data_IF_571959569396
#
_entry.id   IF_571959569396
#
_cell.length_a   1.000
_cell.length_b   1.000
_cell.length_c   1.000
_cell.angle_alpha   90.00
_cell.angle_beta   90.00
_cell.angle_gamma   90.00
#
_symmetry.space_group_name_H-M   'P 1'
#
loop_
_entity.id
_entity.type
_entity.pdbx_description
1 polymer ?
#
# COMPACT_ATOMS: atom_id res chain seq x y z
N UNK A 1 -3.93 9.36 -12.29
CA UNK A 1 -3.60 8.35 -11.33
C UNK A 1 -2.18 7.85 -11.54
N UNK A 2 -1.56 7.53 -10.48
CA UNK A 2 -0.24 7.55 -10.42
C UNK A 2 0.47 5.84 -10.97
N UNK A 3 -0.43 4.73 -10.55
CA UNK A 3 -0.62 3.55 -11.40
C UNK A 3 0.06 3.51 -12.27
N UNK A 4 -1.32 4.40 -13.36
CA UNK A 4 -1.11 4.00 -14.71
C UNK A 4 -0.06 4.36 -15.37
N UNK A 5 0.49 5.47 -14.92
CA UNK A 5 1.72 6.65 -15.29
C UNK A 5 2.95 5.63 -14.98
N UNK A 6 3.34 4.76 -13.69
CA UNK A 6 4.30 4.15 -13.38
C UNK A 6 3.93 2.88 -14.66
N UNK A 7 3.18 2.35 -14.49
CA UNK A 7 2.85 0.65 -15.21
C UNK A 7 3.10 1.07 -16.85
N UNK A 8 3.40 2.44 -17.31
CA UNK A 8 3.18 2.67 -18.86
C UNK A 8 4.85 2.98 -19.26
N UNK A 9 5.84 3.19 -17.77
CA UNK A 9 6.96 3.19 -17.91
C UNK A 9 7.72 2.13 -18.29
N UNK A 10 8.79 1.14 -19.13
CA UNK A 10 9.69 -0.28 -19.18
C UNK A 10 9.88 -0.72 -18.07
N UNK A 11 9.25 -0.89 -16.97
CA UNK A 11 9.66 -1.43 -15.88
C UNK A 11 9.41 -3.04 -15.50
N UNK A 12 10.42 -3.71 -15.46
CA UNK A 12 10.35 -5.17 -14.96
C UNK A 12 9.57 -5.56 -13.94
N UNK A 13 9.27 -4.68 -12.95
CA UNK A 13 8.77 -4.60 -11.62
C UNK A 13 8.09 -3.27 -11.38
N UNK A 14 6.95 -3.38 -11.48
CA UNK A 14 5.97 -1.90 -11.06
C UNK A 14 4.90 -1.78 -10.08
N UNK A 15 4.57 -1.24 -9.09
CA UNK A 15 3.37 -1.14 -8.27
C UNK A 15 3.58 -0.08 -6.92
N UNK A 16 3.10 -0.74 -5.90
CA UNK A 16 2.62 0.36 -4.85
C UNK A 16 3.06 -0.71 -2.97
N UNK A 17 2.68 0.18 -2.26
CA UNK A 17 2.82 -0.23 -0.55
C UNK A 17 2.77 1.33 -0.33
N UNK A 18 1.24 1.51 0.32
CA UNK A 18 0.90 2.61 0.93
C UNK A 18 0.88 2.35 2.68
N UNK A 19 1.05 3.35 3.03
CA UNK A 19 1.08 3.64 4.70
C UNK A 19 -0.40 3.77 4.96
N UNK A 20 -1.10 3.57 6.48
CA UNK A 20 -2.09 3.73 7.30
C UNK A 20 -2.05 4.99 7.84
N UNK A 21 -1.56 5.47 7.59
CA UNK A 21 -1.45 7.14 8.37
C UNK A 21 -2.67 7.78 7.99
N UNK A 22 -3.22 8.72 9.33
CA UNK A 22 -4.15 9.80 8.61
C UNK A 22 -3.83 10.82 7.85
N UNK A 23 -2.65 11.70 8.33
CA UNK A 23 -1.87 12.52 7.92
C UNK A 23 0.09 12.28 8.19
N UNK A 24 0.48 12.33 6.99
CA UNK A 24 1.89 12.60 7.10
C UNK A 24 2.16 14.38 6.90
N UNK A 25 2.78 14.98 7.94
CA UNK A 25 2.96 15.96 7.61
C UNK A 25 4.61 16.63 6.88
N UNK A 26 4.09 17.96 6.31
CA UNK A 26 4.60 18.07 5.40
C UNK A 26 6.69 18.05 5.64
N UNK A 27 6.43 18.84 6.82
CA UNK A 27 7.72 18.74 7.38
C UNK A 27 8.48 17.41 8.46
N UNK A 28 7.64 16.41 7.86
CA UNK A 28 8.28 14.80 8.73
C UNK A 28 9.30 14.63 8.25
N UNK A 29 10.26 14.22 8.67
CA UNK A 29 11.47 13.74 8.55
C UNK A 29 12.10 12.22 8.80
N UNK A 30 12.70 11.50 8.45
CA UNK A 30 13.11 10.58 8.88
C UNK A 30 15.06 10.18 9.48
N UNK A 31 14.97 11.67 9.95
CA UNK A 31 16.01 11.92 11.06
C UNK A 31 16.11 11.81 12.17
N UNK A 32 14.45 11.64 12.89
CA UNK A 32 14.40 11.41 14.50
C UNK A 32 14.67 12.68 15.13
N UNK A 33 14.92 13.96 15.29
CA UNK A 33 15.02 14.65 15.49
C UNK A 33 13.73 15.46 16.35
N UNK A 34 12.54 15.28 16.17
CA UNK A 34 11.36 15.97 16.57
C UNK A 34 10.82 14.64 17.25
N UNK A 35 10.22 15.38 17.98
CA UNK A 35 9.13 14.07 19.25
C UNK A 35 7.96 13.53 18.76
N UNK A 36 7.83 13.99 17.59
CA UNK A 36 6.54 13.45 16.99
C UNK A 36 7.20 12.28 15.67
N UNK A 37 8.47 12.17 15.59
CA UNK A 37 8.77 11.13 14.64
C UNK A 37 8.57 9.72 14.86
N UNK A 38 8.24 9.13 14.10
CA UNK A 38 7.56 7.72 14.14
C UNK A 38 6.10 7.64 15.39
N UNK A 39 5.69 8.34 15.66
CA UNK A 39 4.37 8.48 15.98
C UNK A 39 3.06 9.68 15.51
N UNK A 40 2.65 8.53 14.08
CA UNK A 40 2.00 9.15 13.51
C UNK A 40 0.51 8.17 14.06
N UNK A 41 -0.83 8.89 14.23
CA UNK A 41 -1.83 8.60 14.02
C UNK A 41 -2.41 7.37 12.78
N UNK A 42 -2.55 6.35 13.56
CA UNK A 42 -3.39 5.54 12.33
C UNK A 42 -4.56 5.82 11.78
N UNK A 43 -4.57 4.76 10.55
CA UNK A 43 -6.16 5.23 10.30
C UNK A 43 -6.65 3.95 10.83
N UNK A 44 -8.07 4.49 11.23
CA UNK A 44 -9.39 3.45 11.52
C UNK A 44 -9.86 2.85 10.63
N UNK A 45 -9.95 3.37 9.64
CA UNK A 45 -11.06 3.02 8.48
C UNK A 45 -10.31 2.13 7.15
N UNK A 46 -9.16 1.92 7.48
CA UNK A 46 -8.38 1.44 6.50
C UNK A 46 -7.67 -0.20 7.04
N UNK A 47 -9.11 -0.80 7.02
CA UNK A 47 -9.31 -2.60 7.58
C UNK A 47 -8.15 -3.16 6.20
N UNK A 48 -7.69 -4.57 6.74
CA UNK A 48 -7.19 -5.29 5.98
C UNK A 48 -7.91 -5.67 4.15
N UNK A 49 -9.11 -5.56 4.64
CA UNK A 49 -10.12 -5.70 3.27
C UNK A 49 -10.24 -4.74 2.72
N UNK A 50 -10.63 -3.76 3.45
CA UNK A 50 -10.48 -2.13 2.31
C UNK A 50 -8.96 -1.91 1.97
N UNK A 51 -8.28 -2.20 2.62
CA UNK A 51 -6.49 -1.77 1.89
C UNK A 51 -6.36 -2.72 0.28
N UNK A 52 -7.18 -4.04 0.43
CA UNK A 52 -7.42 -5.00 -0.71
C UNK A 52 -8.07 -4.11 -1.46
N UNK A 53 -8.74 -3.37 -1.79
CA UNK A 53 -9.64 -2.80 -2.89
C UNK A 53 -8.52 -1.67 -3.74
N UNK A 54 -7.92 -0.99 -2.71
CA UNK A 54 -6.53 0.04 -3.40
C UNK A 54 -6.08 -1.25 -4.10
N UNK A 55 -5.57 -2.21 -3.60
CA UNK A 55 -4.14 -3.16 -3.84
C UNK A 55 -4.72 -3.70 -5.10
N UNK A 56 -6.41 -4.55 -5.25
CA UNK A 56 -6.74 -4.67 -6.56
C UNK A 56 -6.97 -3.65 -7.56
N UNK A 57 -7.26 -2.00 -7.08
CA UNK A 57 -7.32 -1.09 -8.32
C UNK A 57 -6.01 -1.18 -9.09
N UNK A 58 -4.60 -1.13 -8.30
CA UNK A 58 -3.19 -0.95 -8.58
C UNK A 58 -3.04 -2.35 -9.70
N UNK A 59 -3.21 -3.51 -9.29
CA UNK A 59 -3.26 -4.43 -10.08
C UNK A 59 -4.03 -4.67 -11.08
N UNK A 60 -5.26 -4.04 -11.36
CA UNK A 60 -6.15 -3.76 -12.65
C UNK A 60 -5.08 -2.56 -13.77
N UNK A 61 -4.65 -1.57 -13.10
CA UNK A 61 -3.69 -0.73 -13.49
C UNK A 61 -2.45 -1.34 -13.65
N UNK A 62 -1.86 -2.23 -13.36
CA UNK A 62 -0.83 -3.26 -14.19
C UNK A 62 0.21 -3.03 -12.82
N UNK A 63 0.31 -2.79 -11.86
CA UNK A 63 0.65 -3.47 -10.66
C UNK A 63 1.36 -4.74 -10.60
N UNK A 64 2.59 -5.19 -10.74
CA UNK A 64 3.01 -7.16 -10.29
C UNK A 64 3.92 -6.82 -9.03
N UNK A 65 4.07 -5.61 -8.45
CA UNK A 65 4.18 -5.99 -7.01
C UNK A 65 3.35 -5.01 -5.76
N UNK A 66 2.77 -5.59 -5.42
CA UNK A 66 2.19 -5.18 -4.25
C UNK A 66 2.45 -4.96 -2.32
N UNK A 67 2.19 -4.23 -1.80
CA UNK A 67 2.47 -4.73 -0.44
C UNK A 67 1.98 -3.20 0.64
N UNK A 68 2.38 -3.34 1.64
CA UNK A 68 2.01 -1.93 2.65
C UNK A 68 3.38 -1.53 3.51
N UNK A 69 2.92 -0.62 3.91
CA UNK A 69 4.35 0.29 4.37
C UNK A 69 3.88 0.52 6.08
N UNK A 70 4.50 1.83 6.39
CA UNK A 70 4.29 2.22 7.93
C UNK A 70 2.69 2.07 8.41
N UNK A 71 2.80 1.58 9.50
CA UNK A 71 0.95 1.38 9.45
C UNK A 71 0.10 0.01 9.42
N UNK A 72 0.40 -0.74 8.18
CA UNK A 72 0.28 -1.64 7.75
C UNK A 72 0.48 -2.97 8.67
N UNK A 73 -0.12 -4.00 8.91
CA UNK A 73 0.46 -4.94 9.43
C UNK A 73 0.20 -6.86 9.19
N UNK A 74 0.50 -7.65 9.42
CA UNK A 74 0.71 -9.14 9.05
C UNK A 74 -0.74 -9.56 8.62
N UNK A 75 -1.44 -9.07 8.85
CA UNK A 75 -2.94 -9.32 8.74
C UNK A 75 -3.38 -8.37 7.31
N UNK A 76 -3.25 -7.32 6.85
CA UNK A 76 -2.98 -6.71 5.54
C UNK A 76 -2.42 -7.74 4.57
N UNK A 77 -0.81 -7.95 5.11
CA UNK A 77 -0.36 -8.53 3.84
C UNK A 77 -0.80 -9.89 3.97
N UNK A 78 -1.59 -10.66 5.02
CA UNK A 78 -2.59 -12.27 4.63
C UNK A 78 -3.73 -11.70 3.70
N UNK A 79 -4.58 -10.54 3.99
CA UNK A 79 -5.43 -10.49 2.74
C UNK A 79 -5.24 -10.08 1.31
N UNK A 80 -4.01 -9.59 1.30
CA UNK A 80 -3.29 -9.57 -0.04
C UNK A 80 -3.05 -10.52 -0.97
N UNK A 81 -2.25 -11.90 0.07
CA UNK A 81 -1.90 -12.78 -0.37
C UNK A 81 -2.93 -13.39 -0.47
N UNK A 82 -4.18 -13.44 0.47
CA UNK A 82 -5.48 -13.83 -0.13
C UNK A 82 -6.20 -13.62 -1.60
N UNK A 83 -6.68 -12.68 -1.28
CA UNK A 83 -6.50 -11.56 -2.90
C UNK A 83 -5.86 -12.08 -3.91
N UNK A 84 -4.43 -12.57 -3.79
CA UNK A 84 -3.87 -12.68 -5.12
C UNK A 84 -4.26 -14.29 -5.80
N UNK A 85 -3.91 -15.15 -4.21
CA UNK A 85 -4.83 -16.72 -4.55
C UNK A 85 -6.16 -16.54 -4.99
N UNK A 86 -6.77 -15.99 -4.98
CA UNK A 86 -8.55 -15.88 -6.01
C UNK A 86 -8.12 -15.45 -7.05
N UNK A 87 -7.07 -14.09 -7.40
CA UNK A 87 -7.03 -13.64 -8.73
C UNK A 87 -6.43 -15.01 -9.93
N UNK A 88 -5.46 -15.53 -8.90
CA UNK A 88 -4.77 -16.68 -9.85
C UNK A 88 -5.86 -18.01 -10.09
N UNK A 89 -6.50 -18.03 -9.30
CA UNK A 89 -7.59 -19.15 -9.79
C UNK A 89 -8.58 -19.35 -11.07
N UNK A 90 -8.08 -20.23 -12.00
CA UNK A 90 -8.70 -20.02 -13.16
C UNK A 90 -10.12 -19.99 -13.41
N UNK A 91 -11.25 -18.78 -13.97
CA UNK A 91 -12.67 -19.41 -13.96
C UNK A 91 -12.50 -20.28 -14.74
#
# INVERSE_FOLDING_TARGET
>A
DAMSLIASGDFKYCGGYANAFTHVPTEWLLDGDKKNDGSLTLREDLSPDRYCEFVADWIEKGANIVGGCCGTTSDHTRAISQLLALKASPS
#
